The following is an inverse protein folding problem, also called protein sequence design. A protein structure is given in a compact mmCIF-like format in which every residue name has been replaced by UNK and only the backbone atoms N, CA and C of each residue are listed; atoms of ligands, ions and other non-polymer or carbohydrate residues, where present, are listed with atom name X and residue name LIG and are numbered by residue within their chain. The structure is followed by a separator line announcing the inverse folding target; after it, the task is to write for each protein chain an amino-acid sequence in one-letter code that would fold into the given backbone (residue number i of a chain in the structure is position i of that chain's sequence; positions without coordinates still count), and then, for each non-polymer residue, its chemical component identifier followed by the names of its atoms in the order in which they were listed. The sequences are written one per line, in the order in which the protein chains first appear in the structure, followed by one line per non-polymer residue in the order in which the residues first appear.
data_IF_535530953882
#
_entry.id   IF_535530953882
#
_cell.length_a   1.000
_cell.length_b   1.000
_cell.length_c   1.000
_cell.angle_alpha   90.00
_cell.angle_beta   90.00
_cell.angle_gamma   90.00
#
_symmetry.space_group_name_H-M   'P 1'
#
loop_
_entity.id
_entity.type
_entity.pdbx_description
1 polymer ?
#
# COMPACT_ATOMS: atom_id res chain seq x y z
N UNK A 1 35.05 21.69 -7.97
CA UNK A 1 34.64 22.54 -8.99
C UNK A 1 32.95 22.40 -8.66
N UNK A 2 32.02 23.06 -9.62
CA UNK A 2 31.04 23.66 -9.35
C UNK A 2 29.93 22.83 -10.21
N UNK A 3 29.08 21.52 -10.06
CA UNK A 3 28.09 21.35 -10.60
C UNK A 3 26.68 21.92 -10.35
N UNK A 4 26.52 23.54 -10.94
CA UNK A 4 25.44 24.08 -11.37
C UNK A 4 25.06 23.51 -12.95
N UNK A 5 25.00 22.23 -12.87
CA UNK A 5 24.56 21.46 -14.10
C UNK A 5 23.49 22.60 -14.61
N UNK A 6 23.87 23.33 -16.00
CA UNK A 6 23.15 23.98 -16.56
C UNK A 6 21.46 23.66 -16.85
N UNK A 7 20.46 23.74 -16.28
CA UNK A 7 19.66 23.58 -16.48
C UNK A 7 18.94 23.77 -17.81
N UNK A 8 18.82 22.86 -19.15
CA UNK A 8 18.91 23.36 -20.43
C UNK A 8 17.46 23.72 -20.04
N UNK A 9 17.21 24.77 -21.28
CA UNK A 9 15.95 25.55 -21.22
C UNK A 9 14.99 25.04 -21.96
N UNK A 10 13.46 24.80 -22.01
CA UNK A 10 12.75 24.42 -23.11
C UNK A 10 13.34 24.30 -24.08
N UNK A 11 13.82 25.17 -24.90
CA UNK A 11 14.24 25.30 -26.55
C UNK A 11 15.63 24.93 -26.76
N UNK A 12 16.32 24.66 -25.64
CA UNK A 12 17.47 23.49 -25.74
C UNK A 12 17.29 22.15 -25.48
N UNK A 13 16.46 21.83 -24.62
CA UNK A 13 15.99 20.44 -24.84
C UNK A 13 15.17 19.90 -25.74
N UNK A 14 14.07 21.17 -26.78
CA UNK A 14 13.78 20.64 -28.19
C UNK A 14 14.61 20.82 -29.15
N UNK A 15 15.40 21.55 -29.18
CA UNK A 15 16.57 21.39 -29.79
C UNK A 15 17.78 20.31 -30.08
N UNK A 16 17.52 19.28 -29.06
CA UNK A 16 18.13 17.52 -29.00
C UNK A 16 17.57 16.85 -29.79
N UNK A 17 16.21 17.21 -30.27
CA UNK A 17 15.14 16.04 -30.90
C UNK A 17 15.27 16.47 -32.56
N UNK A 18 14.47 15.64 -33.04
CA UNK A 18 14.41 16.11 -35.05
C UNK A 18 13.21 17.01 -34.80
N UNK A 19 13.56 18.28 -35.70
CA UNK A 19 12.60 19.02 -35.67
C UNK A 19 10.95 18.90 -36.43
N UNK A 20 11.26 17.79 -37.34
CA UNK A 20 10.07 16.90 -37.83
C UNK A 20 9.07 16.49 -36.60
N UNK A 21 9.87 15.25 -36.23
CA UNK A 21 9.33 15.03 -35.04
C UNK A 21 8.55 16.00 -34.16
N UNK A 22 9.32 17.18 -33.31
CA UNK A 22 8.50 18.41 -32.94
C UNK A 22 7.94 18.73 -33.60
N UNK A 23 7.64 19.32 -34.85
CA UNK A 23 6.48 19.73 -35.02
C UNK A 23 4.92 18.44 -35.53
N UNK A 24 5.83 17.46 -35.37
CA UNK A 24 4.04 16.56 -35.16
C UNK A 24 3.77 16.71 -33.49
N UNK A 25 3.93 16.66 -33.10
CA UNK A 25 3.81 16.95 -31.38
C UNK A 25 3.47 18.23 -31.27
N UNK A 26 3.63 19.41 -32.10
CA UNK A 26 2.93 20.42 -32.19
C UNK A 26 1.58 20.76 -32.65
N UNK A 27 1.39 19.67 -33.98
CA UNK A 27 0.33 19.34 -34.56
C UNK A 27 -0.86 19.03 -34.36
N UNK A 28 -0.07 17.78 -33.04
CA UNK A 28 -0.93 16.78 -32.61
C UNK A 28 -1.62 17.47 -30.99
N UNK A 29 -0.57 18.90 -30.55
CA UNK A 29 -1.16 19.77 -29.60
C UNK A 29 -2.59 20.92 -29.83
N UNK A 30 -1.78 21.36 -31.20
CA UNK A 30 -3.14 22.08 -31.79
C UNK A 30 -3.83 21.60 -31.91
N UNK A 31 -4.43 20.22 -32.63
CA UNK A 31 -5.59 19.53 -33.16
C UNK A 31 -6.28 19.37 -31.70
N UNK A 32 -6.09 19.42 -30.43
CA UNK A 32 -6.39 19.16 -29.29
C UNK A 32 -8.23 20.50 -28.71
N UNK A 33 -8.70 19.51 -28.97
CA UNK A 33 -10.38 20.03 -28.05
C UNK A 33 -10.35 21.75 -27.61
N UNK A 34 -8.94 21.89 -26.61
CA UNK A 34 -8.94 22.55 -25.87
C UNK A 34 -8.34 23.27 -26.07
N UNK A 35 -7.18 23.28 -27.32
CA UNK A 35 -6.58 24.39 -27.67
C UNK A 35 -6.24 25.99 -27.44
N UNK A 36 -7.32 26.63 -27.73
CA UNK A 36 -7.68 28.11 -27.89
C UNK A 36 -7.03 28.15 -26.38
N UNK A 37 -7.37 27.56 -25.20
CA UNK A 37 -6.66 27.68 -23.93
C UNK A 37 -5.33 27.50 -23.34
N UNK A 38 -4.19 26.88 -24.25
CA UNK A 38 -3.22 26.88 -24.37
C UNK A 38 -2.37 27.98 -24.38
N UNK A 39 -1.21 28.48 -23.87
CA UNK A 39 -0.36 29.18 -24.61
C UNK A 39 0.87 28.40 -25.06
N UNK A 40 1.31 29.22 -25.87
CA UNK A 40 2.88 28.34 -26.17
C UNK A 40 3.87 28.31 -25.42
N UNK A 41 4.44 29.43 -24.16
CA UNK A 41 4.86 29.36 -23.17
C UNK A 41 4.71 27.50 -22.02
N UNK A 42 3.39 27.75 -21.81
CA UNK A 42 2.87 26.40 -21.36
C UNK A 42 3.49 24.97 -22.08
N UNK A 43 3.19 25.18 -23.75
CA UNK A 43 2.99 24.33 -24.38
C UNK A 43 4.59 23.70 -24.38
N UNK A 44 5.49 24.81 -24.51
CA UNK A 44 6.65 24.24 -24.51
C UNK A 44 7.68 23.72 -23.53
N UNK A 45 7.15 24.71 -22.37
CA UNK A 45 7.55 24.12 -20.70
C UNK A 45 6.97 22.68 -20.70
N UNK A 46 5.61 21.89 -21.22
CA UNK A 46 5.32 20.89 -20.97
C UNK A 46 5.70 19.83 -21.67
N UNK A 47 5.89 20.48 -23.29
CA UNK A 47 6.58 19.01 -24.06
C UNK A 47 7.97 18.99 -23.89
N UNK A 48 8.79 19.90 -23.21
CA UNK A 48 10.30 19.81 -22.53
C UNK A 48 10.23 19.11 -21.97
N UNK A 49 9.52 19.14 -20.80
CA UNK A 49 9.27 18.20 -19.24
C UNK A 49 9.38 16.77 -19.70
N UNK A 50 7.79 15.98 -20.52
CA UNK A 50 7.97 15.27 -21.11
C UNK A 50 9.03 14.79 -21.90
N UNK A 51 10.20 15.01 -22.86
CA UNK A 51 10.99 14.79 -23.52
C UNK A 51 12.72 15.10 -22.52
N UNK A 52 12.15 15.32 -21.46
CA UNK A 52 13.15 15.34 -20.71
C UNK A 52 13.13 13.72 -20.10
N UNK A 53 12.53 12.92 -19.74
CA UNK A 53 12.09 11.76 -19.03
C UNK A 53 11.18 10.91 -19.66
N UNK A 54 10.14 10.67 -20.72
CA UNK A 54 9.60 9.70 -21.34
C UNK A 54 9.41 10.34 -23.35
N UNK A 55 10.23 10.65 -23.42
CA UNK A 55 10.14 11.50 -25.21
C UNK A 55 9.81 10.45 -25.85
N UNK A 56 10.01 8.58 -25.98
CA UNK A 56 9.03 7.91 -26.88
C UNK A 56 7.63 7.85 -26.29
N UNK A 57 7.43 8.68 -25.35
CA UNK A 57 5.81 8.36 -24.95
C UNK A 57 5.09 9.89 -24.99
N UNK A 58 5.65 10.84 -25.64
CA UNK A 58 5.37 12.13 -25.74
C UNK A 58 3.87 11.99 -26.69
N UNK A 59 3.90 11.04 -27.52
CA UNK A 59 2.78 11.08 -28.18
C UNK A 59 1.65 10.65 -27.51
N UNK A 60 2.11 10.15 -26.76
CA UNK A 60 0.69 8.94 -26.06
C UNK A 60 0.45 9.74 -24.50
N UNK A 61 1.17 10.95 -24.15
CA UNK A 61 1.04 11.94 -23.20
C UNK A 61 -0.33 13.03 -23.77
N UNK A 62 0.51 13.58 -25.09
CA UNK A 62 -0.33 14.39 -26.23
C UNK A 62 -1.87 13.82 -26.25
N UNK A 63 -2.09 12.26 -26.85
CA UNK A 63 -3.24 12.05 -26.86
C UNK A 63 -4.17 11.74 -25.37
N UNK A 64 -3.64 11.84 -24.31
CA UNK A 64 -4.59 11.73 -23.39
C UNK A 64 -4.84 12.93 -23.12
N UNK A 65 -4.42 14.08 -22.98
CA UNK A 65 -5.37 15.32 -22.91
C UNK A 65 -5.82 15.06 -24.08
N UNK A 66 -6.63 14.35 -24.71
CA UNK A 66 -7.36 15.22 -25.63
C UNK A 66 -9.60 14.87 -25.29
N UNK A 67 -9.07 14.31 -23.53
CA UNK A 67 -10.37 13.70 -23.41
C UNK A 67 -9.83 13.28 -21.76
N UNK A 68 -10.88 12.55 -21.10
CA UNK A 68 -10.79 11.99 -19.79
C UNK A 68 -10.71 10.26 -19.80
N UNK A 69 -9.68 9.99 -19.37
CA UNK A 69 -9.76 8.32 -19.39
C UNK A 69 -10.15 7.56 -17.93
N UNK A 70 -9.74 6.15 -17.95
CA UNK A 70 -10.99 5.86 -17.25
C UNK A 70 -10.27 6.00 -15.45
N UNK A 71 -8.77 6.19 -16.15
CA UNK A 71 -8.25 6.53 -14.08
C UNK A 71 -8.61 7.45 -13.51
N UNK A 72 -8.69 8.64 -14.37
CA UNK A 72 -9.19 9.96 -13.68
C UNK A 72 -10.65 10.40 -13.48
N UNK A 73 -11.64 9.26 -14.54
CA UNK A 73 -13.38 9.39 -13.96
C UNK A 73 -13.71 9.05 -13.24
N UNK A 74 -12.74 8.15 -12.47
CA UNK A 74 -12.94 8.01 -10.88
C UNK A 74 -12.85 9.28 -9.82
N UNK A 75 -12.19 10.18 -10.01
CA UNK A 75 -11.89 11.61 -9.18
C UNK A 75 -13.16 12.01 -9.61
N UNK A 76 -13.53 12.25 -10.52
CA UNK A 76 -14.78 13.37 -11.33
C UNK A 76 -15.96 12.50 -10.95
N UNK A 77 -16.27 11.19 -10.78
CA UNK A 77 -17.52 10.63 -10.61
C UNK A 77 -17.50 10.55 -9.00
N UNK A 78 -16.67 10.41 -8.14
CA UNK A 78 -16.86 10.22 -7.09
C UNK A 78 -17.45 11.13 -5.87
N UNK A 79 -17.70 12.58 -6.27
CA UNK A 79 -18.72 12.97 -5.98
C UNK A 79 -20.15 13.19 -5.62
N UNK A 80 -20.18 13.01 -7.32
CA UNK A 80 -21.65 12.40 -7.17
C UNK A 80 -22.33 10.88 -6.90
N UNK A 81 -21.11 10.09 -6.49
CA UNK A 81 -21.62 9.33 -5.67
C UNK A 81 -21.57 8.93 -3.93
N UNK A 82 -21.46 9.99 -4.04
CA UNK A 82 -21.39 10.08 -2.18
C UNK A 82 -19.80 9.90 -1.96
N UNK A 83 -18.46 9.74 -2.77
CA UNK A 83 -16.98 9.09 -2.46
C UNK A 83 -16.28 10.10 -2.82
N UNK A 84 -14.75 10.13 -2.03
CA UNK A 84 -14.26 11.16 -2.44
C UNK A 84 -12.54 9.95 -2.98
N UNK A 85 -11.97 10.80 -3.81
CA UNK A 85 -10.76 10.41 -4.15
C UNK A 85 -9.47 11.03 -3.38
N UNK A 86 -8.82 10.58 -2.48
CA UNK A 86 -7.47 10.50 -1.38
C UNK A 86 -6.78 11.19 -2.27
N UNK A 87 -6.48 10.86 -3.63
CA UNK A 87 -4.83 11.28 -4.54
C UNK A 87 -5.02 12.53 -5.20
N UNK A 88 -6.64 12.78 -5.82
CA UNK A 88 -6.64 13.81 -6.79
C UNK A 88 -8.52 14.51 -6.79
N UNK A 89 -8.31 15.63 -7.33
CA UNK A 89 -9.44 16.51 -7.29
C UNK A 89 -9.93 16.26 -8.89
N UNK A 90 -11.28 17.06 -9.42
CA UNK A 90 -11.79 17.50 -10.63
C UNK A 90 -10.46 18.95 -10.84
N UNK A 91 -10.15 19.41 -10.23
CA UNK A 91 -9.38 20.79 -10.23
C UNK A 91 -7.73 20.56 -10.64
N UNK A 92 -7.48 19.52 -10.20
CA UNK A 92 -6.41 18.81 -10.44
C UNK A 92 -6.21 18.11 -11.64
N UNK A 93 -7.06 17.40 -12.45
CA UNK A 93 -7.68 17.24 -13.89
C UNK A 93 -7.70 18.54 -14.82
N UNK A 94 -8.14 19.33 -13.77
CA UNK A 94 -8.47 20.54 -14.72
C UNK A 94 -7.04 21.16 -14.98
N UNK A 95 -6.28 21.08 -14.12
CA UNK A 95 -5.20 21.42 -14.86
C UNK A 95 -3.75 20.86 -15.35
N UNK A 96 -4.37 19.77 -15.32
CA UNK A 96 -3.62 18.82 -16.29
C UNK A 96 -4.13 18.97 -17.73
N UNK A 97 -5.32 18.68 -17.86
CA UNK A 97 -5.66 19.08 -19.01
C UNK A 97 -5.48 20.09 -20.02
N UNK A 98 -5.07 21.15 -19.54
CA UNK A 98 -4.74 22.58 -19.56
C UNK A 98 -3.09 22.78 -19.76
N UNK A 99 -2.13 21.92 -18.98
CA UNK A 99 -1.05 21.94 -19.21
C UNK A 99 -0.84 22.95 -18.12
N UNK A 100 -0.89 23.32 -17.25
CA UNK A 100 -0.81 23.69 -15.82
C UNK A 100 0.10 23.21 -15.09
N UNK A 101 -0.13 22.04 -14.59
CA UNK A 101 0.58 21.08 -14.07
C UNK A 101 1.78 20.42 -15.42
N UNK A 102 3.08 20.36 -14.79
CA UNK A 102 3.79 19.22 -16.00
C UNK A 102 3.71 18.04 -15.03
N UNK A 103 3.84 16.89 -16.12
CA UNK A 103 3.85 15.44 -15.98
C UNK A 103 5.03 15.44 -15.43
N UNK A 104 4.78 14.54 -14.30
CA UNK A 104 6.25 13.75 -13.56
C UNK A 104 7.03 12.46 -13.88
N UNK A 105 8.23 12.15 -14.25
CA UNK A 105 8.52 11.08 -14.38
C UNK A 105 8.05 9.60 -13.18
N UNK A 106 8.15 8.96 -13.48
CA UNK A 106 7.36 7.62 -13.06
C UNK A 106 8.13 7.19 -12.03
N UNK A 107 7.27 6.92 -10.70
CA UNK A 107 7.97 7.03 -9.53
C UNK A 107 8.43 5.22 -9.52
N UNK A 108 8.72 4.96 -8.26
CA UNK A 108 9.29 3.24 -8.47
C UNK A 108 7.93 2.51 -8.31
N UNK A 109 6.59 2.98 -7.63
CA UNK A 109 5.43 2.49 -8.04
C UNK A 109 5.16 2.50 -9.50
N UNK A 110 5.15 3.21 -9.76
CA UNK A 110 4.70 3.54 -11.36
C UNK A 110 5.56 2.71 -12.55
N UNK A 111 6.65 2.57 -11.98
CA UNK A 111 7.66 1.54 -12.77
C UNK A 111 7.46 0.28 -12.44
N UNK A 112 7.37 0.14 -11.39
CA UNK A 112 7.09 -1.41 -10.28
C UNK A 112 5.81 -1.78 -11.81
N UNK A 113 4.56 -1.09 -11.68
CA UNK A 113 2.94 -1.46 -12.19
C UNK A 113 3.21 -1.81 -13.74
N UNK A 114 4.30 -0.51 -14.27
CA UNK A 114 4.48 -1.01 -15.74
C UNK A 114 5.16 -2.02 -16.19
N UNK A 115 6.06 -2.45 -15.26
CA UNK A 115 7.20 -3.33 -15.34
C UNK A 115 6.18 -5.24 -15.27
N UNK A 116 5.45 -5.09 -14.45
CA UNK A 116 4.59 -5.86 -13.92
C UNK A 116 3.27 -6.62 -14.81
N UNK A 117 2.90 -5.84 -15.35
CA UNK A 117 1.85 -5.46 -16.30
C UNK A 117 1.30 -6.81 -17.30
N UNK A 118 2.49 -6.91 -17.89
CA UNK A 118 2.44 -7.65 -18.77
C UNK A 118 2.73 -9.67 -18.35
N UNK A 119 3.26 -9.70 -17.10
CA UNK A 119 3.83 -10.61 -16.22
C UNK A 119 2.11 -10.78 -15.54
N UNK A 120 1.75 -9.99 -15.34
CA UNK A 120 0.16 -10.46 -14.57
C UNK A 120 -0.68 -10.89 -15.62
N UNK A 121 -0.75 -10.34 -16.77
CA UNK A 121 -1.21 -10.72 -17.39
C UNK A 121 -1.24 -12.35 -18.30
N UNK A 122 -0.13 -12.40 -18.54
CA UNK A 122 0.38 -13.87 -19.03
C UNK A 122 -0.24 -14.96 -17.75
N UNK A 123 -0.20 -14.30 -16.59
CA UNK A 123 -0.07 -15.39 -15.07
C UNK A 123 -1.38 -15.41 -15.62
N UNK A 124 -2.67 -14.40 -15.25
CA UNK A 124 -3.96 -14.33 -15.53
C UNK A 124 -4.51 -15.33 -16.37
N UNK A 125 -4.21 -15.45 -17.49
CA UNK A 125 -4.29 -15.67 -19.06
C UNK A 125 -4.23 -17.75 -18.70
N UNK A 126 -2.56 -17.70 -18.30
CA UNK A 126 -2.31 -19.09 -18.09
C UNK A 126 -2.99 -20.21 -17.11
N UNK A 127 -3.45 -19.16 -15.79
CA UNK A 127 -3.94 -19.98 -14.80
C UNK A 127 -5.25 -20.15 -14.83
N UNK A 128 -6.15 -18.85 -15.55
CA UNK A 128 -7.84 -19.20 -15.73
C UNK A 128 -8.22 -19.47 -17.12
N UNK A 129 -7.51 -19.13 -18.16
CA UNK A 129 -7.76 -19.93 -19.56
C UNK A 129 -8.06 -18.27 -20.00
N UNK A 130 -8.14 -17.36 -19.55
CA UNK A 130 -8.19 -16.33 -19.84
C UNK A 130 -7.89 -15.66 -22.08
N UNK A 131 -8.90 -15.40 -23.01
CA UNK A 131 -8.26 -14.96 -24.11
C UNK A 131 -8.76 -14.30 -24.85
N UNK A 132 -7.50 -13.19 -24.84
CA UNK A 132 -7.50 -11.63 -25.16
C UNK A 132 -8.52 -11.99 -26.05
N UNK A 133 -8.71 -10.62 -27.08
CA UNK A 133 -9.34 -10.25 -28.25
C UNK A 133 -8.74 -8.78 -28.78
N UNK A 134 -7.49 -8.83 -29.33
CA UNK A 134 -6.54 -8.04 -30.18
C UNK A 134 -7.12 -7.42 -30.80
N UNK A 135 -8.36 -8.03 -31.73
CA UNK A 135 -8.86 -7.18 -32.73
C UNK A 135 -9.52 -6.24 -32.33
N UNK A 136 -10.39 -6.65 -30.89
CA UNK A 136 -11.67 -5.76 -30.17
C UNK A 136 -10.68 -4.41 -29.79
N UNK A 137 -9.70 -5.01 -28.80
CA UNK A 137 -8.95 -4.31 -28.19
C UNK A 137 -8.18 -2.77 -29.13
N UNK A 138 -7.87 -3.28 -30.68
CA UNK A 138 -7.52 -1.91 -31.65
C UNK A 138 -8.71 -1.35 -31.38
N UNK A 139 -9.59 -1.47 -31.28
CA UNK A 139 -11.43 -0.48 -32.01
C UNK A 139 -11.37 0.49 -30.70
N UNK A 140 -10.27 0.40 -29.39
CA UNK A 140 -10.33 1.04 -28.12
C UNK A 140 -10.12 2.18 -28.40
N UNK A 141 -8.54 1.90 -29.12
CA UNK A 141 -7.38 3.58 -29.05
C UNK A 141 -7.53 4.74 -29.59
N UNK A 142 -8.26 4.44 -30.62
CA UNK A 142 -8.77 5.82 -31.63
C UNK A 142 -10.57 5.65 -31.55
N UNK A 143 -10.77 5.28 -30.68
CA UNK A 143 -12.05 5.37 -30.61
C UNK A 143 -12.56 6.91 -30.23
N UNK A 144 -13.83 7.37 -30.71
CA UNK A 144 -14.33 9.01 -30.16
C UNK A 144 -15.79 9.16 -30.23
N UNK A 145 -16.41 9.25 -28.82
CA UNK A 145 -17.72 9.46 -28.77
C UNK A 145 -18.57 10.63 -29.10
N UNK A 146 -19.78 10.22 -30.20
CA UNK A 146 -19.99 11.77 -31.22
C UNK A 146 -20.57 12.08 -29.92
N UNK A 147 -21.12 11.34 -29.13
CA UNK A 147 -21.84 12.45 -28.31
C UNK A 147 -21.44 13.24 -26.70
N UNK A 148 -20.05 12.10 -26.27
CA UNK A 148 -19.35 12.35 -25.24
C UNK A 148 -17.88 12.44 -25.60
N UNK A 149 -17.18 13.70 -26.64
CA UNK A 149 -16.07 13.70 -27.01
C UNK A 149 -14.58 13.26 -26.22
N UNK A 150 -15.02 13.71 -25.33
CA UNK A 150 -14.13 13.43 -23.82
C UNK A 150 -13.64 11.75 -23.39
N UNK A 151 -14.90 10.89 -23.86
CA UNK A 151 -14.55 9.40 -23.04
C UNK A 151 -13.60 8.79 -24.38
N UNK A 152 -12.15 8.73 -23.58
CA UNK A 152 -11.34 8.29 -24.03
C UNK A 152 -10.92 7.28 -23.53
N UNK A 153 -10.35 5.85 -24.05
CA UNK A 153 -9.84 4.50 -23.08
C UNK A 153 -8.68 3.88 -23.95
N UNK A 154 -8.17 3.31 -22.60
CA UNK A 154 -6.89 2.06 -23.09
C UNK A 154 -7.36 1.06 -22.44
N UNK A 155 -8.04 0.08 -22.22
CA UNK A 155 -8.27 -0.82 -21.30
C UNK A 155 -7.20 -1.93 -21.25
N UNK A 156 -6.50 -2.09 -19.90
CA UNK A 156 -5.42 -2.84 -20.17
C UNK A 156 -6.05 -4.17 -20.62
N UNK A 157 -7.09 -4.86 -20.63
CA UNK A 157 -7.50 -5.82 -21.55
C UNK A 157 -8.92 -5.76 -21.73
N UNK A 158 -9.37 -6.98 -23.05
CA UNK A 158 -10.64 -7.50 -23.27
C UNK A 158 -10.60 -8.15 -23.62
N UNK A 159 -11.37 -9.91 -23.30
CA UNK A 159 -11.19 -10.84 -24.31
C UNK A 159 -12.88 -11.68 -23.45
N UNK A 160 -11.79 -13.07 -23.20
CA UNK A 160 -13.57 -14.37 -22.83
C UNK A 160 -12.64 -15.11 -21.91
N UNK A 161 -13.68 -15.40 -20.99
CA UNK A 161 -13.33 -16.70 -20.02
C UNK A 161 -14.53 -17.55 -20.21
N UNK A 162 -14.45 -18.71 -20.01
CA UNK A 162 -15.57 -19.76 -20.24
C UNK A 162 -16.94 -19.16 -21.23
N UNK A 163 -16.59 -18.66 -22.49
CA UNK A 163 -17.78 -18.25 -23.64
C UNK A 163 -17.98 -16.65 -23.00
N UNK A 164 -17.62 -15.89 -21.67
CA UNK A 164 -18.39 -15.05 -20.91
C UNK A 164 -16.78 -13.65 -21.78
N UNK A 165 -17.75 -12.54 -22.03
CA UNK A 165 -16.87 -11.48 -22.38
C UNK A 165 -16.29 -10.86 -21.25
N UNK A 166 -15.22 -10.13 -20.62
CA UNK A 166 -14.96 -9.59 -19.59
C UNK A 166 -14.25 -8.55 -20.09
N UNK A 167 -14.36 -7.20 -19.32
CA UNK A 167 -13.20 -6.21 -19.53
C UNK A 167 -12.16 -6.23 -18.32
N UNK A 168 -10.71 -6.65 -18.15
CA UNK A 168 -9.87 -6.82 -17.02
C UNK A 168 -8.75 -5.68 -16.82
N UNK A 169 -8.61 -5.75 -15.81
CA UNK A 169 -7.71 -4.30 -15.52
C UNK A 169 -6.50 -4.96 -14.69
N UNK A 170 -5.32 -4.83 -14.99
CA UNK A 170 -3.98 -5.02 -14.04
C UNK A 170 -2.97 -4.18 -13.04
N UNK A 171 -3.21 -4.76 -12.18
CA UNK A 171 -2.59 -3.56 -10.66
C UNK A 171 -1.38 -4.79 -10.22
N UNK A 172 -0.11 -3.36 -9.84
CA UNK A 172 0.66 -4.23 -8.88
C UNK A 172 0.87 -3.44 -8.00
N UNK A 173 0.09 -3.70 -6.90
CA UNK A 173 -0.11 -2.51 -5.45
C UNK A 173 1.09 -3.01 -4.38
N UNK A 174 1.05 -2.66 -3.31
CA UNK A 174 1.87 -2.74 -2.36
C UNK A 174 1.72 -4.17 -1.83
N UNK A 175 2.39 -4.67 -0.88
CA UNK A 175 1.94 -5.86 -0.44
C UNK A 175 0.42 -6.22 0.66
N UNK A 176 0.54 -4.88 1.24
CA UNK A 176 -0.35 -5.09 2.14
C UNK A 176 -2.06 -4.63 1.45
N UNK A 177 -2.35 -4.49 0.74
CA UNK A 177 -3.25 -3.80 -0.78
C UNK A 177 -4.70 -5.26 -0.45
N UNK A 178 -3.71 -6.72 -0.40
CA UNK A 178 -4.77 -7.13 -0.38
C UNK A 178 -5.84 -7.61 0.66
N UNK A 179 -5.02 -7.82 2.07
CA UNK A 179 -6.04 -7.31 3.26
C UNK A 179 -6.94 -5.88 3.53
N UNK A 180 -6.40 -5.19 2.06
CA UNK A 180 -7.46 -3.61 2.17
C UNK A 180 -8.54 -3.95 1.28
N UNK A 181 -8.39 -4.52 0.36
CA UNK A 181 -9.19 -5.50 -0.71
C UNK A 181 -10.41 -6.46 0.15
N UNK A 182 -10.00 -6.88 1.22
CA UNK A 182 -10.45 -7.95 1.82
C UNK A 182 -11.73 -7.50 3.08
N UNK A 183 -11.22 -6.42 3.27
CA UNK A 183 -11.98 -5.43 4.18
C UNK A 183 -12.90 -4.25 3.90
N UNK A 184 -12.10 -3.51 3.10
CA UNK A 184 -13.02 -2.57 2.65
C UNK A 184 -13.53 -2.90 1.27
N UNK A 185 -12.89 -3.44 0.08
CA UNK A 185 -13.25 -3.83 -1.22
C UNK A 185 -12.81 -3.52 -2.48
N UNK A 186 -12.91 -3.36 -3.47
CA UNK A 186 -11.98 -2.11 -4.44
C UNK A 186 -12.29 -1.35 -4.26
N UNK A 187 -11.32 -0.36 -4.48
CA UNK A 187 -11.43 1.37 -4.70
C UNK A 187 -12.65 1.67 -5.15
N UNK A 188 -13.11 2.53 -5.20
CA UNK A 188 -13.84 2.94 -5.87
C UNK A 188 -13.31 3.44 -7.30
N UNK A 189 -12.37 3.83 -7.35
CA UNK A 189 -11.47 4.45 -8.25
C UNK A 189 -11.25 3.75 -9.62
N UNK A 190 -10.81 2.47 -9.32
CA UNK A 190 -10.83 0.69 -10.11
C UNK A 190 -12.12 0.75 -10.55
N UNK A 191 -13.01 0.56 -9.47
CA UNK A 191 -15.13 0.16 -10.19
C UNK A 191 -15.01 1.04 -11.44
N UNK A 192 -14.77 2.54 -10.60
CA UNK A 192 -15.31 3.70 -11.91
C UNK A 192 -14.90 3.81 -13.60
N UNK A 193 -13.17 3.02 -13.21
CA UNK A 193 -12.03 2.90 -14.03
C UNK A 193 -13.03 1.84 -15.39
N UNK A 194 -13.65 0.78 -15.21
CA UNK A 194 -13.68 -0.70 -15.25
C UNK A 194 -15.06 -0.11 -15.98
N UNK A 195 -16.08 0.63 -15.44
CA UNK A 195 -17.17 1.20 -15.68
C UNK A 195 -16.91 2.07 -17.13
N UNK A 196 -16.15 3.18 -16.95
CA UNK A 196 -15.44 3.85 -18.37
C UNK A 196 -14.96 2.91 -19.37
N UNK A 197 -14.90 2.13 -19.28
CA UNK A 197 -14.91 1.20 -20.31
C UNK A 197 -15.43 0.23 -21.20
N UNK A 198 -16.36 0.14 -19.66
CA UNK A 198 -17.70 -0.60 -20.02
C UNK A 198 -18.34 -0.01 -20.88
N UNK A 199 -18.64 1.99 -20.74
CA UNK A 199 -19.51 2.27 -21.49
C UNK A 199 -18.79 2.34 -23.15
N UNK A 200 -17.44 2.38 -23.36
CA UNK A 200 -16.79 2.54 -24.43
C UNK A 200 -16.94 1.51 -25.19
N UNK A 201 -17.06 0.19 -24.91
CA UNK A 201 -17.60 -1.29 -25.57
C UNK A 201 -18.49 -1.13 -25.77
N UNK A 202 -19.72 -0.61 -24.90
CA UNK A 202 -20.95 -0.75 -25.46
C UNK A 202 -20.88 0.12 -26.60
N UNK A 203 -20.73 1.61 -26.74
CA UNK A 203 -20.82 1.95 -28.18
C UNK A 203 -20.12 1.65 -29.26
N UNK A 204 -18.92 1.04 -29.08
CA UNK A 204 -18.45 -0.18 -29.88
C UNK A 204 -19.28 -1.18 -30.18
N UNK A 205 -20.39 -1.63 -29.93
CA UNK A 205 -21.30 -3.08 -29.94
C UNK A 205 -20.41 -4.01 -29.52
N UNK A 206 -19.83 -4.16 -28.27
CA UNK A 206 -18.82 -5.07 -28.18
C UNK A 206 -19.47 -5.35 -26.59
N UNK A 207 -19.94 -6.78 -26.76
CA UNK A 207 -20.96 -7.12 -25.30
C UNK A 207 -19.22 -7.09 -23.81
N UNK A 208 -20.11 -6.83 -23.08
CA UNK A 208 -19.34 -6.66 -21.53
C UNK A 208 -20.44 -7.91 -20.66
N UNK A 209 -19.64 -9.03 -20.10
CA UNK A 209 -20.34 -9.56 -19.37
C UNK A 209 -20.25 -9.26 -17.40
N UNK A 210 -19.10 -9.31 -17.62
CA UNK A 210 -18.78 -9.01 -16.48
C UNK A 210 -17.43 -7.84 -16.21
N UNK A 211 -16.82 -7.44 -14.85
CA UNK A 211 -15.99 -6.49 -15.04
C UNK A 211 -14.73 -7.41 -13.91
N UNK A 212 -13.55 -7.58 -14.16
CA UNK A 212 -12.12 -8.23 -13.37
C UNK A 212 -10.85 -7.22 -13.04
N UNK A 213 -11.22 -6.96 -11.91
CA UNK A 213 -9.68 -6.66 -11.27
C UNK A 213 -8.39 -7.50 -10.68
N UNK A 214 -7.64 -7.30 -11.81
CA UNK A 214 -6.71 -8.76 -11.41
C UNK A 214 -5.62 -7.96 -10.72
N UNK A 215 -5.36 -8.10 -9.86
CA UNK A 215 -3.86 -7.77 -8.85
C UNK A 215 -3.10 -8.56 -8.67
N UNK A 216 -1.38 -8.06 -8.70
CA UNK A 216 -0.63 -9.14 -8.23
C UNK A 216 -0.63 -9.23 -6.90
N UNK A 217 -0.69 -10.21 -5.86
CA UNK A 217 -0.34 -11.13 -4.80
C UNK A 217 1.05 -11.42 -4.74
N UNK A 218 1.56 -10.37 -3.93
CA UNK A 218 2.89 -10.52 -3.66
C UNK A 218 3.51 -11.23 -2.68
N UNK A 219 2.30 -11.89 -1.91
CA UNK A 219 2.69 -12.81 -0.78
C UNK A 219 2.32 -13.68 -1.29
N UNK A 220 1.64 -14.14 -2.03
CA UNK A 220 1.36 -15.62 -2.59
C UNK A 220 1.98 -15.85 -4.27
N UNK A 221 2.51 -14.17 -4.38
CA UNK A 221 2.89 -14.39 -5.96
C UNK A 221 2.54 -15.03 -6.45
N UNK A 222 0.90 -14.86 -6.93
CA UNK A 222 0.18 -15.02 -7.78
C UNK A 222 -1.04 -13.68 -8.19
N UNK A 223 -1.86 -13.88 -9.19
CA UNK A 223 -2.94 -13.34 -9.44
C UNK A 223 -4.29 -13.12 -8.27
N UNK A 224 -4.70 -12.01 -7.85
CA UNK A 224 -5.68 -12.18 -7.06
C UNK A 224 -6.65 -11.49 -8.22
N UNK A 225 -7.98 -12.07 -8.03
CA UNK A 225 -8.60 -11.59 -9.03
C UNK A 225 -10.42 -11.33 -8.84
N UNK A 226 -10.74 -10.07 -8.48
CA UNK A 226 -11.96 -10.12 -8.48
C UNK A 226 -12.84 -9.42 -9.00
N UNK A 227 -14.26 -9.93 -8.90
CA UNK A 227 -14.99 -9.77 -10.03
C UNK A 227 -15.93 -8.26 -9.23
N UNK A 228 -16.45 -7.49 -10.45
CA UNK A 228 -16.67 -6.37 -10.18
C UNK A 228 -18.30 -6.31 -11.11
N UNK A 229 -18.94 -5.79 -10.08
CA UNK A 229 -20.75 -6.16 -10.53
C UNK A 229 -20.93 -4.90 -11.18
N UNK A 230 -21.47 -5.04 -12.60
CA UNK A 230 -21.66 -3.98 -13.27
C UNK A 230 -23.15 -3.27 -12.89
N UNK A 231 -22.87 -2.02 -12.80
CA UNK A 231 -23.61 -0.84 -12.24
C UNK A 231 -24.47 0.88 -13.03
N UNK A 232 -25.33 0.08 -13.24
CA UNK A 232 -26.14 1.21 -14.65
C UNK A 232 -26.12 2.57 -13.98
N UNK A 233 -26.29 2.80 -12.82
CA UNK A 233 -26.48 4.22 -11.88
C UNK A 233 -24.81 4.73 -12.28
N UNK A 234 -23.82 3.97 -11.93
CA UNK A 234 -22.65 4.82 -12.05
C UNK A 234 -22.48 5.26 -13.13
N UNK A 235 -22.72 4.03 -14.28
CA UNK A 235 -22.67 4.68 -15.44
C UNK A 235 -23.36 5.88 -16.13
N UNK A 236 -24.30 6.31 -16.11
CA UNK A 236 -24.99 7.74 -15.90
C UNK A 236 -24.33 8.85 -15.31
N UNK A 237 -23.73 8.55 -13.54
CA UNK A 237 -22.76 9.41 -13.28
C UNK A 237 -21.62 9.67 -13.80
N UNK A 238 -20.86 8.41 -14.51
CA UNK A 238 -20.00 8.81 -15.15
C UNK A 238 -19.90 9.67 -16.27
N UNK A 239 -20.84 9.59 -17.06
CA UNK A 239 -21.35 10.21 -18.13
C UNK A 239 -21.73 11.94 -17.98
N UNK A 240 -22.59 12.37 -17.07
CA UNK A 240 -22.98 13.22 -16.51
C UNK A 240 -21.53 13.89 -16.02
N UNK A 241 -20.78 13.74 -15.06
CA UNK A 241 -19.61 14.14 -14.26
C UNK A 241 -18.71 14.37 -15.51
N UNK A 242 -18.40 13.42 -16.42
CA UNK A 242 -17.67 13.65 -17.64
C UNK A 242 -17.71 14.62 -18.88
N UNK A 243 -18.93 15.04 -18.65
CA UNK A 243 -19.63 16.48 -19.47
C UNK A 243 -19.28 17.56 -18.51
N UNK A 244 -20.44 17.16 -17.63
CA UNK A 244 -19.80 18.77 -16.44
C UNK A 244 -18.20 19.03 -16.98
N UNK A 245 -17.47 18.22 -16.31
CA UNK A 245 -15.95 18.53 -16.20
C UNK A 245 -15.14 19.11 -17.63
N UNK A 246 -15.42 18.34 -19.09
CA UNK A 246 -15.12 18.65 -19.62
C UNK A 246 -15.54 19.86 -20.86
N UNK A 247 -17.17 19.78 -20.75
CA UNK A 247 -17.57 20.71 -21.70
C UNK A 247 -17.97 22.09 -21.25
N UNK A 248 -18.21 21.83 -19.72
CA UNK A 248 -18.69 23.54 -18.85
C UNK A 248 -17.23 23.90 -17.87
N UNK A 249 -16.33 23.22 -17.59
CA UNK A 249 -15.09 23.75 -17.37
C UNK A 249 -13.65 23.64 -18.01
N UNK A 250 -13.66 22.38 -18.84
CA UNK A 250 -12.20 22.25 -19.54
C UNK A 250 -12.11 23.24 -20.29
N UNK A 251 -13.23 22.85 -21.44
CA UNK A 251 -13.60 23.62 -22.97
C UNK A 251 -13.77 24.79 -22.81
N UNK A 252 -14.75 25.15 -21.67
CA UNK A 252 -15.24 27.00 -21.40
C UNK A 252 -14.08 27.46 -20.59
N UNK A 253 -12.68 26.88 -20.11
CA UNK A 253 -11.73 27.57 -19.65
C UNK A 253 -12.55 27.93 -17.84
N UNK A 254 -13.35 27.44 -17.84
CA UNK A 254 -13.52 27.77 -16.10
C UNK A 254 -13.10 26.96 -15.13
N UNK A 255 -12.47 27.15 -14.56
CA UNK A 255 -12.32 26.33 -12.61
C UNK A 255 -13.62 25.67 -12.53
N UNK A 256 -13.07 23.75 -12.31
CA UNK A 256 -14.56 23.29 -11.34
C UNK A 256 -14.01 23.84 -10.38
N UNK A 257 -15.88 24.13 -9.65
CA UNK A 257 -15.98 24.68 -8.58
C UNK A 257 -17.06 23.05 -7.88
N UNK A 258 -15.79 22.08 -7.48
CA UNK A 258 -16.90 21.12 -7.45
C UNK A 258 -17.42 21.16 -5.62
N UNK A 259 -18.32 21.59 -5.25
CA UNK A 259 -18.76 21.54 -4.20
C UNK A 259 -18.77 20.12 -3.60
N UNK A 260 -18.00 19.78 -2.78
CA UNK A 260 -17.44 18.58 -1.98
C UNK A 260 -19.04 18.50 -0.88
N UNK A 261 -19.37 16.77 -1.35
CA UNK A 261 -20.19 16.65 -0.22
C UNK A 261 -20.08 17.07 1.23
N UNK A 262 -21.49 17.28 1.71
CA UNK A 262 -21.36 18.08 3.51
C UNK A 262 -20.19 17.09 3.92
N UNK A 263 -19.13 17.80 4.31
CA UNK A 263 -18.42 17.53 5.48
C UNK A 263 -18.73 16.31 6.85
N UNK A 264 -18.51 15.20 6.99
CA UNK A 264 -18.73 15.19 8.32
C UNK A 264 -18.49 15.44 9.88
N UNK A 265 -19.25 16.66 9.69
CA UNK A 265 -19.26 17.42 11.29
C UNK A 265 -18.69 16.25 12.49
N UNK A 266 -17.66 15.99 13.25
CA UNK A 266 -17.52 15.18 14.29
C UNK A 266 -18.15 15.98 15.05
N UNK A 267 -19.21 16.50 15.43
CA UNK A 267 -20.28 16.77 16.96
C UNK A 267 -20.57 15.84 17.04
N UNK A 268 -21.10 15.86 18.51
CA UNK A 268 -22.51 14.95 19.23
C UNK A 268 -24.00 15.23 18.17
N UNK A 269 -23.83 16.12 17.74
CA UNK A 269 -25.46 16.28 17.08
C UNK A 269 -25.08 15.33 15.80
N UNK A 270 -24.21 14.46 15.25
CA UNK A 270 -23.95 13.71 13.89
C UNK A 270 -24.80 12.69 13.55
N UNK A 271 -25.81 12.94 12.81
CA UNK A 271 -26.82 12.30 13.01
C UNK A 271 -26.50 11.39 11.31
N UNK A 272 -25.51 11.17 10.88
CA UNK A 272 -25.17 10.18 9.54
C UNK A 272 -25.01 8.98 10.04
N UNK A 273 -25.13 7.93 8.95
CA UNK A 273 -25.25 6.71 9.32
C UNK A 273 -23.90 6.32 9.76
N UNK A 274 -22.66 6.78 8.88
CA UNK A 274 -21.36 7.01 8.81
C UNK A 274 -21.03 7.41 10.63
N UNK A 275 -21.60 8.50 10.79
CA UNK A 275 -20.80 9.44 11.86
C UNK A 275 -21.31 8.32 13.22
N UNK A 276 -22.80 7.80 13.04
CA UNK A 276 -22.80 6.72 14.18
C UNK A 276 -22.81 5.73 13.65
N UNK A 277 -21.62 5.28 13.05
CA UNK A 277 -20.94 3.84 13.34
C UNK A 277 -19.60 4.40 13.76
N UNK A 278 -18.66 5.49 13.13
CA UNK A 278 -18.01 6.12 13.91
C UNK A 278 -17.64 6.21 14.65
N UNK A 279 -18.81 7.17 15.74
CA UNK A 279 -19.11 7.03 17.06
C UNK A 279 -19.06 5.67 18.36
N UNK A 280 -19.48 4.55 17.67
CA UNK A 280 -20.04 3.66 18.15
C UNK A 280 -18.68 2.55 18.09
N UNK A 281 -18.05 2.89 17.05
CA UNK A 281 -16.39 1.85 17.08
C UNK A 281 -15.33 3.01 17.53
N UNK A 282 -15.45 4.28 18.01
CA UNK A 282 -14.17 5.00 18.82
C UNK A 282 -14.84 4.69 20.20
N UNK A 283 -16.09 4.49 20.11
CA UNK A 283 -16.33 4.16 21.60
C UNK A 283 -16.12 2.85 22.07
N UNK A 284 -16.03 2.07 21.53
CA UNK A 284 -15.99 0.40 21.47
C UNK A 284 -14.11 0.51 21.95
N UNK A 285 -13.41 0.86 20.70
CA UNK A 285 -12.02 1.09 20.47
C UNK A 285 -11.25 1.41 22.01
N UNK A 286 -12.22 2.87 22.85
CA UNK A 286 -11.79 3.04 23.56
C UNK A 286 -11.99 2.63 25.11
N UNK A 287 -13.25 1.37 25.18
CA UNK A 287 -13.30 0.61 26.33
C UNK A 287 -12.41 -0.49 26.01
N UNK A 288 -12.14 -1.16 24.81
CA UNK A 288 -10.64 -2.30 24.80
C UNK A 288 -9.30 -1.75 25.07
N UNK A 289 -9.79 -0.57 24.89
CA UNK A 289 -7.73 0.37 25.39
C UNK A 289 -7.90 0.20 26.51
N UNK A 290 -8.63 0.84 27.74
CA UNK A 290 -9.03 0.72 29.23
C UNK A 290 -8.49 -0.75 29.47
N UNK A 291 -9.82 -1.94 28.91
CA UNK A 291 -9.09 -3.23 29.68
C UNK A 291 -7.78 -3.40 29.32
N UNK A 292 -7.58 -3.47 27.90
CA UNK A 292 -5.90 -3.92 27.48
C UNK A 292 -5.13 -3.11 28.35
N UNK A 293 -4.76 -1.60 28.71
CA UNK A 293 -4.21 -1.07 29.37
C UNK A 293 -4.07 -1.49 31.19
N UNK A 294 -5.09 -1.94 31.44
CA UNK A 294 -5.37 -2.38 33.12
C UNK A 294 -4.96 -3.83 32.74
N UNK A 295 -4.71 -4.91 31.84
CA UNK A 295 -4.39 -5.96 32.30
C UNK A 295 -3.13 -6.36 31.82
N UNK A 296 -2.60 -4.73 30.99
CA UNK A 296 -0.77 -5.35 30.77
C UNK A 296 -0.45 -4.87 31.72
N UNK A 297 -0.71 -3.58 32.69
CA UNK A 297 -0.20 -3.26 33.70
C UNK A 297 -0.48 -4.23 34.73
N UNK A 298 -0.84 -4.99 35.27
CA UNK A 298 -1.41 -6.13 36.07
C UNK A 298 -0.35 -7.29 35.67
N UNK A 299 0.03 -7.68 34.00
CA UNK A 299 0.97 -8.26 33.63
C UNK A 299 2.27 -7.70 34.37
N UNK A 300 2.35 -6.80 34.18
CA UNK A 300 3.95 -6.23 34.70
C UNK A 300 4.36 -6.17 36.24
N UNK A 301 3.19 -6.06 37.01
CA UNK A 301 3.17 -6.11 37.91
C UNK A 301 3.52 -7.92 38.95
N UNK A 302 2.92 -8.98 38.48
CA UNK A 302 3.39 -10.16 38.63
C UNK A 302 4.68 -10.68 37.55
N UNK A 303 4.87 -10.13 36.45
CA UNK A 303 6.42 -10.54 35.96
C UNK A 303 7.38 -9.80 37.14
N UNK A 304 7.28 -8.63 37.47
CA UNK A 304 8.13 -8.17 38.22
C UNK A 304 8.37 -8.76 39.79
N UNK A 305 7.05 -9.63 40.52
CA UNK A 305 7.29 -10.15 41.42
C UNK A 305 7.73 -11.58 40.65
N UNK A 306 7.73 -12.41 39.92
CA UNK A 306 8.52 -13.15 39.85
C UNK A 306 9.89 -13.18 39.04
N UNK A 307 10.19 -11.34 38.68
CA UNK A 307 11.60 -11.80 38.58
C UNK A 307 12.35 -11.81 40.01
N UNK A 308 11.84 -11.04 40.78
CA UNK A 308 12.26 -10.79 41.98
C UNK A 308 12.67 -12.21 42.71
N UNK A 309 12.04 -13.33 42.36
CA UNK A 309 12.03 -14.85 42.99
C UNK A 309 13.57 -15.03 42.11
N UNK A 310 13.11 -14.81 40.58
CA UNK A 310 14.21 -15.53 39.74
C UNK A 310 15.37 -15.07 40.19
N UNK A 311 15.44 -13.37 40.34
CA UNK A 311 17.03 -13.02 40.14
C UNK A 311 17.72 -13.14 41.50
N UNK A 312 17.03 -13.98 42.16
CA UNK A 312 17.77 -14.59 43.93
C UNK A 312 18.55 -16.01 43.69
N UNK A 313 18.41 -16.82 42.22
CA UNK A 313 18.60 -18.02 42.05
C UNK A 313 19.55 -18.61 41.25
N UNK A 314 20.82 -19.19 40.91
CA UNK A 314 21.20 -19.76 39.50
C UNK A 314 20.05 -21.14 39.24
N UNK A 315 19.84 -20.71 37.87
CA UNK A 315 18.68 -22.03 37.12
C UNK A 315 20.03 -22.98 36.21
N UNK A 316 21.00 -22.16 35.85
CA UNK A 316 22.18 -23.00 35.01
C UNK A 316 21.64 -23.40 33.53
N UNK A 317 21.58 -22.74 33.18
CA UNK A 317 21.17 -22.89 31.27
C UNK A 317 19.78 -23.88 31.09
N UNK A 318 18.92 -23.89 32.20
CA UNK A 318 17.75 -24.60 32.37
C UNK A 318 16.14 -24.09 31.53
N UNK A 319 15.67 -24.79 31.33
CA UNK A 319 14.27 -24.62 30.78
C UNK A 319 13.22 -25.09 31.57
N UNK A 320 12.47 -24.37 32.04
CA UNK A 320 11.15 -25.23 33.18
C UNK A 320 9.88 -25.07 32.46
N UNK A 321 9.21 -25.41 32.31
CA UNK A 321 7.58 -25.41 31.68
C UNK A 321 6.37 -25.25 32.88
N UNK A 322 6.15 -23.92 33.14
CA UNK A 322 5.03 -24.17 34.43
C UNK A 322 3.82 -23.26 33.76
N UNK A 323 3.11 -24.33 33.89
CA UNK A 323 1.90 -24.23 33.56
C UNK A 323 1.90 -24.06 31.48
N UNK A 324 1.27 -23.03 30.51
CA UNK A 324 1.36 -23.17 29.35
C UNK A 324 2.54 -21.55 29.12
N UNK A 325 3.21 -21.84 30.61
CA UNK A 325 4.70 -20.52 30.16
C UNK A 325 5.95 -21.36 30.58
N UNK A 326 6.73 -21.02 29.86
CA UNK A 326 8.27 -21.07 29.50
C UNK A 326 9.01 -20.35 30.70
N UNK A 327 9.74 -20.47 31.39
CA UNK A 327 10.66 -20.28 31.85
C UNK A 327 11.77 -20.70 31.45
N UNK A 328 12.99 -19.66 30.85
CA UNK A 328 14.12 -19.86 30.48
C UNK A 328 15.13 -18.77 30.63
N UNK A 329 16.17 -19.53 31.51
CA UNK A 329 17.43 -18.65 31.89
C UNK A 329 18.34 -19.35 31.05
N UNK A 330 18.96 -18.42 30.71
CA UNK A 330 20.54 -18.76 29.70
C UNK A 330 21.70 -18.36 30.10
N UNK A 331 22.23 -18.68 30.38
CA UNK A 331 23.83 -17.76 30.96
C UNK A 331 24.40 -17.72 29.51
N UNK A 332 24.94 -16.05 29.53
CA UNK A 332 25.34 -15.21 28.99
C UNK A 332 26.86 -14.07 29.41
N UNK A 333 27.64 -13.93 28.43
CA UNK A 333 28.82 -13.39 28.85
C UNK A 333 28.23 -12.25 29.11
N UNK A 334 28.65 -11.38 30.19
CA UNK A 334 28.46 -9.98 31.05
C UNK A 334 29.56 -9.24 30.34
N UNK A 335 29.53 -8.15 29.33
CA UNK A 335 30.55 -8.01 28.18
C UNK A 335 30.83 -6.54 29.69
N UNK A 336 30.24 -5.92 30.32
CA UNK A 336 30.63 -4.98 30.83
C UNK A 336 31.68 -5.24 31.93
N UNK A 337 31.02 -6.71 32.52
CA UNK A 337 32.13 -7.61 33.55
C UNK A 337 33.18 -7.61 32.99
N UNK A 338 33.65 -8.74 31.77
CA UNK A 338 34.79 -9.10 30.85
C UNK A 338 35.59 -7.34 30.78
N UNK A 339 34.92 -6.46 30.33
CA UNK A 339 35.60 -4.83 30.08
C UNK A 339 35.96 -4.59 31.47
N UNK A 340 35.80 -4.72 32.56
CA UNK A 340 36.24 -3.99 33.67
C UNK A 340 37.32 -5.20 34.43
N UNK A 341 36.92 -6.48 33.91
CA UNK A 341 38.51 -7.14 34.24
C UNK A 341 39.57 -6.80 33.69
N UNK A 342 39.31 -6.63 32.44
CA UNK A 342 40.14 -6.61 31.39
C UNK A 342 41.13 -5.80 31.96
N UNK A 343 40.34 -4.90 32.17
CA UNK A 343 40.72 -3.38 32.57
C UNK A 343 42.12 -3.59 33.80
N UNK A 344 41.62 -4.28 34.63
CA UNK A 344 42.52 -4.94 36.11
C UNK A 344 43.74 -4.77 35.99
N UNK A 345 44.09 -5.34 34.75
CA UNK A 345 45.51 -5.81 33.72
C UNK A 345 46.04 -5.74 32.83
N UNK A 346 45.33 -3.62 32.47
CA UNK A 346 45.53 -2.89 31.94
C UNK A 346 45.63 -3.21 30.17
N UNK A 347 44.73 -4.03 30.22
CA UNK A 347 43.72 -4.95 28.98
C UNK A 347 42.56 -4.15 28.26
N UNK A 348 42.67 -3.41 27.27
CA UNK A 348 41.18 -2.90 26.47
C UNK A 348 40.37 -4.09 25.63
N UNK A 349 38.81 -4.35 25.47
CA UNK A 349 38.45 -5.19 23.80
C UNK A 349 39.48 -4.70 22.72
N UNK A 350 39.88 -3.33 22.52
CA UNK A 350 40.80 -2.97 21.50
C UNK A 350 41.80 -3.87 21.03
N UNK A 351 42.63 -4.32 22.67
CA UNK A 351 43.41 -4.88 21.96
C UNK A 351 43.40 -6.94 21.41
N UNK A 352 42.29 -6.99 21.32
CA UNK A 352 41.71 -8.50 21.21
C UNK A 352 40.39 -8.33 19.43
N UNK A 353 40.94 -7.55 18.66
CA UNK A 353 39.92 -7.30 17.63
C UNK A 353 40.28 -8.24 16.61
N UNK A 354 38.88 -9.06 16.02
CA UNK A 354 38.98 -9.62 14.71
C UNK A 354 38.75 -9.45 13.51
N UNK A 355 38.82 -9.98 12.75
CA UNK A 355 38.17 -9.60 11.35
C UNK A 355 36.64 -10.65 11.40
N UNK A 356 35.65 -9.63 10.81
CA UNK A 356 34.45 -10.08 10.49
C UNK A 356 34.31 -10.54 9.04
N UNK A 357 32.81 -11.14 8.52
CA UNK A 357 32.61 -11.35 7.23
C UNK A 357 32.38 -10.49 6.47
N UNK A 358 32.05 -9.26 7.25
CA UNK A 358 31.50 -8.02 7.28
C UNK A 358 32.59 -6.82 6.48
N UNK A 359 31.61 -5.84 5.59
CA UNK A 359 32.77 -4.90 5.56
C UNK A 359 31.97 -3.64 5.29
N UNK A 360 33.13 -2.47 5.95
CA UNK A 360 32.40 -1.21 5.91
C UNK A 360 32.26 -0.55 4.61
N UNK A 361 30.87 -0.33 4.45
CA UNK A 361 30.79 -0.12 3.22
C UNK A 361 31.31 1.47 2.29
N UNK A 362 32.14 2.29 3.83
CA UNK A 362 32.84 3.64 3.22
C UNK A 362 34.04 3.07 2.68
N UNK A 363 34.75 2.17 3.22
CA UNK A 363 36.41 1.83 2.63
C UNK A 363 35.69 0.55 1.46
N UNK A 364 35.18 -0.08 1.15
CA UNK A 364 34.40 -0.51 0.05
C UNK A 364 34.19 0.45 -1.05
N UNK A 365 33.59 1.57 -0.88
CA UNK A 365 33.32 2.60 -2.32
C UNK A 365 34.60 3.12 -2.49
N UNK A 366 35.72 3.17 -1.39
CA UNK A 366 36.78 3.78 -1.72
C UNK A 366 37.99 3.13 -2.04
N UNK A 367 37.58 1.81 -1.82
CA UNK A 367 38.44 0.79 -2.74
C UNK A 367 37.98 0.65 -4.15
N UNK A 368 36.52 0.63 -4.78
CA UNK A 368 35.95 0.24 -5.40
C UNK A 368 36.66 1.00 -6.90
N UNK A 369 36.94 2.32 -6.53
CA UNK A 369 37.46 3.59 -6.75
C UNK A 369 38.48 3.04 -7.46
N UNK A 370 39.86 2.29 -7.00
CA UNK A 370 40.54 2.46 -7.51
C UNK A 370 41.32 1.72 -8.25
N UNK A 371 40.73 0.64 -9.07
CA UNK A 371 40.75 -0.19 -9.80
C UNK A 371 41.59 -1.49 -9.57
N UNK A 372 41.53 -2.38 -8.96
CA UNK A 372 42.19 -3.47 -8.13
C UNK A 372 41.82 -4.24 -7.39
N UNK A 373 40.95 -4.60 -6.65
CA UNK A 373 40.25 -4.57 -5.83
C UNK A 373 40.74 -5.68 -4.25
N UNK A 374 41.02 -5.29 -3.61
CA UNK A 374 41.69 -6.26 -2.22
C UNK A 374 40.91 -5.86 -1.47
N UNK A 375 39.76 -6.20 -1.41
CA UNK A 375 37.97 -6.18 -0.53
C UNK A 375 39.09 -6.82 1.07
N UNK A 376 39.63 -7.82 1.39
CA UNK A 376 40.15 -8.14 2.74
C UNK A 376 40.56 -7.19 3.62
N UNK A 377 41.31 -5.68 3.39
CA UNK A 377 41.76 -4.75 4.38
C UNK A 377 39.95 -3.49 4.51
N UNK A 378 39.12 -3.68 3.95
CA UNK A 378 37.91 -3.67 3.98
C UNK A 378 36.98 -3.67 4.92
N UNK A 379 37.80 -5.36 5.82
CA UNK A 379 36.27 -6.47 7.01
C UNK A 379 36.25 -5.60 8.02
N UNK A 380 35.37 -5.18 8.66
CA UNK A 380 35.09 -4.67 9.85
C UNK A 380 35.58 -5.38 10.84
N UNK A 381 36.46 -4.60 12.06
CA UNK A 381 37.23 -5.26 12.76
C UNK A 381 36.66 -4.91 13.90
N UNK A 382 36.10 -5.89 15.06
CA UNK A 382 35.59 -6.01 16.27
C UNK A 382 36.40 -6.98 17.39
N UNK A 383 35.86 -6.41 18.80
CA UNK A 383 36.52 -7.47 19.75
C UNK A 383 35.94 -8.67 19.41
N UNK A 384 37.36 -9.62 19.64
CA UNK A 384 36.68 -10.83 19.75
C UNK A 384 36.13 -11.29 21.09
N UNK A 385 35.30 -11.48 21.50
CA UNK A 385 34.54 -12.16 22.91
C UNK A 385 35.79 -13.62 23.26
N UNK A 386 35.55 -14.37 22.41
CA UNK A 386 36.40 -15.59 22.81
C UNK A 386 37.84 -15.43 22.76
N UNK A 387 38.83 -14.12 22.35
CA UNK A 387 39.85 -14.21 22.78
C UNK A 387 39.87 -13.48 23.88
N UNK A 388 39.04 -12.54 24.36
CA UNK A 388 38.83 -11.50 25.88
C UNK A 388 38.72 -12.61 26.90
N UNK A 389 37.98 -13.44 26.35
CA UNK A 389 37.46 -14.77 27.50
C UNK A 389 38.97 -15.42 27.76
N UNK A 390 39.85 -16.18 27.15
CA UNK A 390 40.38 -16.80 26.80
C UNK A 390 41.88 -15.95 27.89
N UNK A 391 41.70 -14.51 27.39
CA UNK A 391 43.02 -13.97 28.02
C UNK A 391 42.49 -13.35 29.66
N UNK A 392 41.21 -13.83 29.77
CA UNK A 392 40.92 -13.68 31.41
C UNK A 392 41.20 -15.03 32.36
N UNK A 393 41.14 -15.83 31.07
CA UNK A 393 41.10 -17.60 32.34
C UNK A 393 42.61 -17.89 32.10
N UNK A 394 43.45 -17.60 31.21
CA UNK A 394 44.57 -17.42 31.62
C UNK A 394 45.26 -16.54 32.43
N UNK A 395 45.19 -15.87 33.34
CA UNK A 395 44.98 -14.67 34.80
C UNK A 395 43.96 -15.61 35.51
N UNK A 396 44.30 -16.76 35.84
CA UNK A 396 43.32 -17.47 36.66
C UNK A 396 41.47 -16.71 36.83
N UNK A 397 40.79 -16.03 36.01
CA UNK A 397 39.90 -15.47 36.07
C UNK A 397 38.34 -16.40 35.95
N UNK A 398 38.33 -16.77 36.52
CA UNK A 398 37.04 -17.74 36.72
C UNK A 398 36.14 -17.43 35.71
N UNK A 399 35.36 -18.15 34.73
CA UNK A 399 34.51 -17.63 33.74
C UNK A 399 33.24 -17.41 34.24
N UNK A 400 33.06 -17.90 35.53
CA UNK A 400 31.73 -16.83 36.55
C UNK A 400 31.97 -15.90 37.18
N UNK A 401 32.99 -15.34 37.19
CA UNK A 401 33.33 -13.99 37.43
C UNK A 401 32.53 -13.01 36.78
N UNK A 402 32.65 -13.37 35.23
CA UNK A 402 31.54 -12.51 34.25
C UNK A 402 30.94 -13.55 33.11
N UNK A 403 30.10 -14.41 33.87
CA UNK A 403 29.09 -14.86 33.32
C UNK A 403 27.65 -14.39 34.08
N UNK A 404 26.54 -13.88 33.27
CA UNK A 404 25.60 -13.44 33.90
C UNK A 404 23.96 -14.56 33.51
N UNK A 405 23.34 -14.89 34.40
CA UNK A 405 22.32 -15.44 33.54
C UNK A 405 21.29 -14.52 33.39
N UNK A 406 20.22 -14.73 32.18
CA UNK A 406 19.37 -13.83 31.90
C UNK A 406 18.14 -14.60 31.58
N UNK A 407 17.22 -14.84 32.64
CA UNK A 407 16.16 -15.22 32.88
C UNK A 407 15.05 -14.89 31.78
N UNK A 408 14.06 -15.25 31.08
CA UNK A 408 12.91 -14.48 30.06
C UNK A 408 11.64 -15.44 30.81
N UNK A 409 10.64 -14.53 30.78
CA UNK A 409 9.37 -15.42 30.59
C UNK A 409 8.55 -15.34 29.63
N UNK A 410 8.50 -16.46 28.79
CA UNK A 410 7.52 -16.56 27.53
C UNK A 410 6.22 -17.62 27.86
N UNK A 411 4.74 -16.78 26.89
CA UNK A 411 3.89 -17.83 26.63
C UNK A 411 4.66 -19.34 25.89
N UNK A 412 4.16 -20.74 26.16
CA UNK A 412 4.70 -21.61 25.37
C UNK A 412 4.50 -21.86 23.93
N UNK A 413 5.28 -22.04 23.22
CA UNK A 413 5.13 -22.40 21.91
C UNK A 413 4.59 -23.62 21.04
N UNK A 414 4.61 -24.65 22.08
CA UNK A 414 3.98 -25.52 21.99
C UNK A 414 2.74 -25.60 21.31
N UNK A 415 2.74 -26.52 19.59
CA UNK A 415 1.50 -26.39 18.88
C UNK A 415 0.80 -27.63 19.00
N UNK A 416 1.28 -28.62 20.02
CA UNK A 416 0.14 -29.62 19.94
C UNK A 416 0.11 -29.82 21.54
N UNK A 417 -0.57 -30.91 21.97
CA UNK A 417 -0.83 -31.33 23.22
C UNK A 417 -1.22 -30.42 23.76
N UNK A 418 -2.01 -30.95 25.12
CA UNK A 418 -2.31 -29.99 26.69
C UNK A 418 -1.78 -28.97 26.88
N UNK A 419 -0.45 -28.49 26.52
CA UNK A 419 -0.06 -27.06 26.73
C UNK A 419 -1.21 -26.08 25.30
N UNK A 420 -1.13 -26.61 24.26
CA UNK A 420 -1.65 -25.74 23.19
C UNK A 420 -3.32 -25.83 22.97
N UNK A 421 -3.86 -26.75 24.26
CA UNK A 421 -5.27 -26.52 24.49
C UNK A 421 -5.93 -25.96 25.39
N UNK A 422 -4.36 -25.47 26.26
CA UNK A 422 -4.97 -24.68 27.24
C UNK A 422 -4.39 -23.19 26.80
N UNK A 423 -3.63 -23.04 26.29
CA UNK A 423 -3.42 -21.42 25.44
C UNK A 423 -4.51 -21.23 24.41
N UNK A 424 -5.27 -21.90 24.17
CA UNK A 424 -6.60 -22.01 22.88
C UNK A 424 -7.68 -21.73 23.79
N UNK A 425 -7.77 -22.38 24.82
CA UNK A 425 -8.39 -22.23 26.15
C UNK A 425 -8.37 -20.87 26.30
N UNK A 426 -7.73 -20.27 26.86
CA UNK A 426 -7.00 -18.87 27.91
C UNK A 426 -7.71 -17.96 26.49
N UNK A 427 -7.30 -18.01 25.68
CA UNK A 427 -8.04 -16.89 24.18
C UNK A 427 -9.22 -16.79 23.83
N UNK A 428 -9.55 -18.60 24.47
CA UNK A 428 -11.47 -18.50 24.16
C UNK A 428 -11.98 -17.54 25.48
N UNK A 429 -11.24 -17.82 26.67
CA UNK A 429 -11.86 -16.75 27.97
C UNK A 429 -11.56 -15.14 28.03
N UNK A 430 -10.75 -15.07 27.29
CA UNK A 430 -10.46 -13.65 27.08
C UNK A 430 -11.32 -13.08 26.17
N UNK A 431 -11.75 -13.70 24.97
CA UNK A 431 -12.74 -13.10 23.76
C UNK A 431 -13.98 -13.40 25.07
N UNK A 432 -14.58 -14.14 25.97
CA UNK A 432 -15.43 -14.02 27.14
C UNK A 432 -15.28 -12.80 27.70
N UNK A 433 -14.68 -12.27 28.45
CA UNK A 433 -14.20 -11.41 28.73
C UNK A 433 -14.77 -10.54 28.45
N UNK A 434 -13.56 -10.09 26.93
CA UNK A 434 -14.21 -9.15 26.09
C UNK A 434 -15.41 -8.46 25.87
N UNK A 435 -15.97 -9.70 25.15
CA UNK A 435 -17.91 -9.85 25.30
C UNK A 435 -18.14 -9.24 26.21
N UNK A 436 -18.39 -9.76 27.32
CA UNK A 436 -18.99 -9.43 28.24
C UNK A 436 -18.56 -7.82 29.23
N UNK A 437 -17.37 -7.53 28.94
CA UNK A 437 -16.85 -6.33 29.10
C UNK A 437 -17.78 -5.04 28.21
N UNK A 438 -17.99 -5.63 27.37
CA UNK A 438 -18.63 -4.74 26.30
C UNK A 438 -20.00 -4.51 26.36
N UNK A 439 -20.75 -6.34 26.83
CA UNK A 439 -22.01 -5.65 26.88
C UNK A 439 -22.42 -5.15 28.19
N UNK A 440 -21.45 -5.53 29.49
CA UNK A 440 -21.97 -4.89 30.58
C UNK A 440 -21.72 -3.25 30.66
N UNK A 441 -21.29 -2.29 30.04
CA UNK A 441 -20.79 -1.59 29.36
C UNK A 441 -21.83 -0.69 28.92
N UNK A 442 -23.04 -1.25 27.93
CA UNK A 442 -23.72 -0.70 26.79
C UNK A 442 -24.65 -0.67 27.94
N UNK A 443 -24.88 -1.54 29.42
CA UNK A 443 -26.27 -1.58 30.45
C UNK A 443 -26.05 -0.27 31.28
N UNK A 444 -24.81 -0.22 31.69
CA UNK A 444 -24.07 0.96 32.66
C UNK A 444 -24.79 2.52 32.24
N UNK A 445 -23.83 3.14 30.53
CA UNK A 445 -23.41 4.03 29.98
C UNK A 445 -24.42 4.52 29.01
N UNK A 446 -25.80 3.83 28.68
CA UNK A 446 -26.85 4.32 28.32
C UNK A 446 -28.35 4.48 29.20
N UNK A 447 -28.21 5.66 29.73
CA UNK A 447 -29.80 5.22 30.44
C UNK A 447 -30.60 6.32 29.45
N UNK A 448 -31.30 5.53 28.46
CA UNK A 448 -32.57 5.56 28.04
C UNK A 448 -32.30 6.51 27.00
N UNK A 449 -32.34 6.56 25.62
CA UNK A 449 -32.92 6.48 24.47
C UNK A 449 -33.23 5.41 23.82
N UNK A 450 -34.39 5.22 23.56
CA UNK A 450 -34.61 4.46 22.84
C UNK A 450 -34.37 3.49 21.77
N UNK A 451 -33.90 2.11 21.73
CA UNK A 451 -33.35 1.63 21.02
C UNK A 451 -34.23 2.49 19.57
N UNK A 452 -33.46 2.57 18.18
CA UNK A 452 -34.28 2.42 16.69
C UNK A 452 -34.25 1.35 16.60
N UNK A 453 -35.61 0.76 15.90
CA UNK A 453 -36.04 -0.46 15.73
C UNK A 453 -35.53 -1.58 14.93
N UNK A 454 -35.17 -2.30 15.25
CA UNK A 454 -34.26 -3.50 14.42
C UNK A 454 -34.42 -3.78 12.91
N UNK A 455 -33.30 -3.92 12.34
CA UNK A 455 -33.03 -4.11 11.02
C UNK A 455 -33.60 -5.12 11.09
N UNK A 456 -34.87 -5.32 10.00
CA UNK A 456 -35.39 -7.20 9.72
C UNK A 456 -34.42 -7.80 9.02
N UNK A 457 -34.41 -8.76 9.44
CA UNK A 457 -33.06 -10.06 9.06
C UNK A 457 -33.37 -10.11 7.51
N UNK A 458 -32.55 -10.38 7.03
CA UNK A 458 -32.32 -10.57 5.52
C UNK A 458 -33.31 -11.53 5.40
N UNK A 459 -34.52 -11.99 4.90
CA UNK A 459 -35.02 -13.26 3.98
C UNK A 459 -34.10 -14.16 3.56
N UNK A 460 -33.70 -14.67 4.44
CA UNK A 460 -32.71 -16.43 3.62
C UNK A 460 -34.24 -16.32 2.63
N UNK A 461 -34.44 -16.33 1.22
CA UNK A 461 -34.98 -17.05 0.10
C UNK A 461 -34.67 -18.26 -0.03
N UNK A 462 -35.21 -19.28 0.98
CA UNK A 462 -35.40 -21.14 0.54
C UNK A 462 -36.08 -20.18 -1.15
N UNK A 463 -34.84 -20.83 -1.82
CA UNK A 463 -36.01 -21.59 -3.22
C UNK A 463 -35.92 -22.83 -2.77
N UNK A 464 -37.12 -23.09 -2.36
CA UNK A 464 -37.74 -25.06 -2.37
C UNK A 464 -38.92 -24.56 -3.80
N UNK A 465 -38.99 -26.08 -4.38
CA UNK A 465 -39.72 -26.20 -5.67
C UNK A 465 -40.92 -26.63 -5.72
N UNK A 466 -41.58 -26.27 -6.62
CA UNK A 466 -42.71 -26.41 -7.48
C UNK A 466 -43.45 -25.89 -8.75
N UNK A 467 -43.35 -26.40 -9.86
CA UNK A 467 -43.84 -27.72 -10.13
C UNK A 467 -44.07 -27.11 -11.24
#
# INVERSE_FOLDING_TARGET
MSEVALRKTPEQIMADFDPVFIGELYTMIDALPQRKHLTKERIDRWLSAILSFEPERAKWHIKRLSGLGGSEIGTVAAPYMGEHDPFSTAKDIYFDKLMYTIPQAPNGHMKRGIFMEDHIRDAFQSLFGFKSRPEDMAKFADYRDPKHPWLVGNPDEYGTLANSFFMADYKCPMPDFQDKYDKDGVSFGYIAQLHHYTIIARNLKLPVDGLLLCSWDMKNWAPDVRSIELNEVLIDKILEAGDWLWNECILAGKMPTVEYGPRIALTDESHGKDAQLLKRLVEESSKLSVLANRAYAKDKEIKAEISNILERRRFGNAKVVYGITDITAKEELDMDKITALLARFDLSPNDFLEETGEYQPSLVLEEAVKNGVDLTTCKVKIPSVDAMVNALLERDIDREQFTSEKVSIALSRAKTGEVAEAVTGMKGEADVVITEFNTNLKGKYMPGRGLPPEIPDKAVKSKGPRM
#
